data_IF_275067163597
#
_entry.id   IF_275067163597
#
_cell.length_a   1.000
_cell.length_b   1.000
_cell.length_c   1.000
_cell.angle_alpha   90.00
_cell.angle_beta   90.00
_cell.angle_gamma   90.00
#
_symmetry.space_group_name_H-M   'P 1'
#
loop_
_entity.id
_entity.type
_entity.pdbx_description
1 polymer ?
#
# COMPACT_ATOMS: atom_id res chain seq x y z
N UNK A 1 26.03 17.64 -33.60
CA UNK A 1 25.77 16.35 -33.36
C UNK A 1 27.20 16.22 -33.72
N UNK A 2 27.48 15.10 -32.41
CA UNK A 2 29.18 14.82 -32.65
C UNK A 2 29.45 13.49 -31.76
N UNK A 3 28.49 12.66 -31.75
CA UNK A 3 28.31 11.02 -31.07
C UNK A 3 28.80 10.24 -31.55
N UNK A 4 30.17 9.77 -31.17
CA UNK A 4 31.64 8.73 -31.87
C UNK A 4 31.40 8.08 -30.65
N UNK A 5 30.69 6.77 -30.55
CA UNK A 5 31.38 5.11 -30.87
C UNK A 5 31.55 4.55 -29.80
N UNK A 6 30.56 4.16 -29.04
CA UNK A 6 29.84 3.47 -27.89
C UNK A 6 30.42 1.95 -28.43
N UNK A 7 31.69 1.24 -28.25
CA UNK A 7 32.13 -0.07 -28.63
C UNK A 7 33.29 -0.34 -28.11
N UNK A 8 34.43 -0.12 -27.20
CA UNK A 8 35.68 -0.43 -26.99
C UNK A 8 35.78 -0.73 -25.09
N UNK A 9 35.01 -0.67 -24.56
CA UNK A 9 35.40 -1.29 -22.87
C UNK A 9 34.64 -2.46 -23.01
N UNK A 10 35.21 -3.68 -23.80
CA UNK A 10 34.98 -4.91 -23.86
C UNK A 10 36.41 -5.33 -23.71
N UNK A 11 37.37 -6.67 -22.69
CA UNK A 11 38.25 -6.62 -22.69
C UNK A 11 39.67 -6.23 -21.70
N UNK A 12 38.77 -7.02 -21.06
CA UNK A 12 40.36 -6.79 -19.05
C UNK A 12 39.61 -7.39 -18.10
N UNK A 13 38.97 -8.59 -18.01
CA UNK A 13 39.62 -9.40 -17.23
C UNK A 13 39.16 -10.52 -16.88
N UNK A 14 40.24 -11.44 -17.32
CA UNK A 14 39.69 -12.94 -17.34
C UNK A 14 40.32 -13.63 -16.21
N UNK A 15 39.52 -14.84 -15.52
CA UNK A 15 39.54 -16.00 -14.85
C UNK A 15 39.64 -15.95 -13.49
N UNK A 16 39.42 -16.66 -12.44
CA UNK A 16 39.51 -17.57 -10.96
C UNK A 16 38.41 -17.08 -10.32
N UNK A 17 37.84 -18.21 -9.47
CA UNK A 17 37.74 -19.52 -9.33
C UNK A 17 36.40 -20.32 -8.41
N UNK A 18 35.55 -20.91 -9.13
CA UNK A 18 35.13 -22.05 -8.32
C UNK A 18 34.93 -22.45 -7.06
N UNK A 19 33.71 -22.42 -7.19
CA UNK A 19 33.03 -23.10 -6.27
C UNK A 19 32.57 -23.54 -4.53
N UNK A 20 31.72 -23.22 -4.17
CA UNK A 20 30.79 -23.74 -2.64
C UNK A 20 29.24 -24.24 -3.15
N UNK A 21 28.82 -25.39 -2.82
CA UNK A 21 27.71 -25.95 -3.23
C UNK A 21 27.66 -26.24 -1.83
N UNK A 22 26.60 -26.32 -0.80
CA UNK A 22 26.29 -27.16 0.24
C UNK A 22 25.29 -26.03 1.14
N UNK A 23 23.93 -26.03 1.32
CA UNK A 23 23.20 -25.39 2.38
C UNK A 23 21.68 -25.65 2.19
N UNK A 24 21.77 -26.64 1.52
CA UNK A 24 20.07 -27.32 2.29
C UNK A 24 19.85 -27.73 3.79
N UNK A 25 19.14 -27.04 4.26
CA UNK A 25 19.28 -27.34 5.70
C UNK A 25 17.70 -28.10 5.94
N UNK A 26 17.29 -28.96 5.34
CA UNK A 26 15.59 -29.34 5.51
C UNK A 26 15.67 -29.97 7.27
N UNK A 27 15.20 -29.63 7.48
CA UNK A 27 14.61 -30.06 9.28
C UNK A 27 13.01 -30.61 8.47
N UNK A 28 12.99 -31.80 8.22
CA UNK A 28 11.73 -32.41 8.00
C UNK A 28 11.25 -32.83 9.64
N UNK A 29 9.82 -32.16 10.42
CA UNK A 29 9.24 -32.68 11.31
C UNK A 29 7.90 -32.39 10.78
N UNK A 30 7.54 -34.20 10.58
CA UNK A 30 6.70 -34.79 11.10
C UNK A 30 5.35 -33.85 10.18
N UNK A 31 4.60 -34.72 9.19
CA UNK A 31 3.42 -34.35 8.38
C UNK A 31 2.34 -35.61 9.68
N UNK A 32 1.67 -34.68 10.26
CA UNK A 32 0.31 -34.76 10.98
C UNK A 32 -0.39 -33.83 11.40
N UNK A 33 -1.85 -33.69 10.54
CA UNK A 33 -2.84 -32.85 10.62
C UNK A 33 -3.57 -32.80 11.97
N UNK A 34 -3.63 -31.70 12.43
CA UNK A 34 -4.92 -31.00 12.84
C UNK A 34 -4.59 -29.91 13.79
N UNK A 35 -5.13 -28.48 13.25
CA UNK A 35 -6.34 -27.52 14.08
C UNK A 35 -5.26 -26.54 15.27
N UNK A 36 -5.30 -25.41 14.91
CA UNK A 36 -6.15 -24.12 15.47
C UNK A 36 -5.41 -24.08 17.19
N UNK A 37 -4.22 -23.03 17.17
CA UNK A 37 -4.55 -21.99 17.85
C UNK A 37 -3.32 -20.72 17.72
N UNK A 38 -3.84 -19.71 16.82
CA UNK A 38 -2.91 -18.70 16.57
C UNK A 38 -2.80 -17.68 18.08
N UNK A 39 -1.96 -17.24 19.02
CA UNK A 39 -1.79 -16.50 19.63
C UNK A 39 0.02 -15.69 19.14
N UNK A 40 0.56 -14.63 19.31
CA UNK A 40 -0.29 -13.74 19.22
C UNK A 40 0.44 -11.89 18.99
N UNK A 41 -0.05 -11.56 17.84
CA UNK A 41 0.26 -10.34 17.69
C UNK A 41 -0.20 -9.03 18.39
N UNK A 42 -0.31 -8.67 19.59
CA UNK A 42 -0.47 -7.77 20.65
C UNK A 42 -0.84 -6.61 19.71
N UNK A 43 -2.71 -5.61 19.54
CA UNK A 43 -2.20 -4.10 20.16
C UNK A 43 -2.41 -3.23 19.13
N UNK A 44 -3.51 -3.51 17.91
CA UNK A 44 -4.34 -1.69 18.12
C UNK A 44 -5.80 -2.03 18.54
N UNK A 45 -6.04 -1.26 19.59
CA UNK A 45 -7.40 -0.93 20.13
C UNK A 45 -8.01 0.10 18.85
N UNK A 46 -8.44 0.24 17.56
CA UNK A 46 -9.00 0.86 17.39
C UNK A 46 -10.54 1.00 17.84
N UNK A 47 -10.94 2.20 18.28
CA UNK A 47 -11.85 2.33 18.85
C UNK A 47 -12.94 2.82 17.86
N UNK A 48 -13.87 1.90 18.56
CA UNK A 48 -14.94 1.70 17.80
C UNK A 48 -15.80 2.76 17.09
N UNK A 49 -16.05 2.59 15.88
CA UNK A 49 -16.96 3.96 15.01
C UNK A 49 -18.12 2.89 14.49
N UNK A 50 -19.24 3.28 14.88
CA UNK A 50 -20.71 3.01 14.10
C UNK A 50 -20.42 1.89 12.50
N UNK A 51 -20.35 0.54 12.49
CA UNK A 51 -21.56 0.30 11.55
C UNK A 51 -20.64 -0.15 9.93
N UNK A 52 -19.49 -0.29 9.24
CA UNK A 52 -19.20 -0.30 8.50
C UNK A 52 -18.21 -1.44 7.83
N UNK A 53 -18.08 -2.57 7.08
CA UNK A 53 -17.76 -3.56 7.07
C UNK A 53 -16.07 -3.05 6.43
N UNK A 54 -14.89 -2.31 6.82
CA UNK A 54 -13.84 -2.28 6.85
C UNK A 54 -12.74 -2.94 6.50
N UNK A 55 -13.27 -4.21 6.12
CA UNK A 55 -12.35 -5.59 6.26
C UNK A 55 -11.18 -5.44 4.66
N UNK A 56 -12.04 -4.07 3.38
CA UNK A 56 -11.28 -4.56 2.43
C UNK A 56 -10.09 -3.11 2.61
N UNK A 57 -9.26 -3.20 1.16
CA UNK A 57 -8.12 -2.56 1.11
C UNK A 57 -8.76 -0.86 0.30
N UNK A 58 -9.83 -0.79 0.08
CA UNK A 58 -10.50 0.45 -0.44
C UNK A 58 -12.05 0.61 -0.23
N UNK A 59 -11.87 1.87 0.47
CA UNK A 59 -12.98 3.07 1.08
C UNK A 59 -13.86 2.96 -0.08
N UNK A 60 -15.07 2.14 -0.35
CA UNK A 60 -15.94 2.40 -1.31
C UNK A 60 -17.39 3.39 -1.16
N UNK A 61 -17.21 4.17 0.07
CA UNK A 61 -17.96 5.54 0.45
C UNK A 61 -17.00 7.07 0.22
N UNK A 62 -15.79 6.91 0.60
CA UNK A 62 -14.98 7.91 0.47
C UNK A 62 -14.36 7.67 -1.09
N UNK A 63 -13.86 6.69 -1.78
CA UNK A 63 -12.87 6.00 -3.00
C UNK A 63 -11.73 6.53 -2.24
N UNK A 64 -11.38 6.10 -1.63
CA UNK A 64 -9.53 6.03 -0.92
C UNK A 64 -9.14 4.52 -0.60
N UNK A 65 -7.93 4.16 -0.09
CA UNK A 65 -8.05 3.27 0.39
C UNK A 65 -8.06 3.76 1.74
N UNK A 66 -8.48 2.48 2.40
CA UNK A 66 -9.28 2.50 4.00
C UNK A 66 -7.92 3.25 5.29
N UNK A 67 -6.94 2.70 5.24
CA UNK A 67 -6.07 2.95 5.94
C UNK A 67 -5.06 4.78 5.64
N UNK A 68 -5.47 5.16 4.56
CA UNK A 68 -5.18 6.75 4.06
C UNK A 68 -6.16 7.46 4.17
N UNK A 69 -7.36 6.56 4.48
CA UNK A 69 -8.51 7.14 4.52
C UNK A 69 -9.10 8.46 5.48
N UNK A 70 -9.05 9.59 5.53
CA UNK A 70 -9.06 10.57 6.98
C UNK A 70 -10.50 10.54 7.12
N UNK A 71 -11.56 10.24 6.72
CA UNK A 71 -12.59 9.88 7.13
C UNK A 71 -12.80 8.02 8.32
N UNK A 72 -12.31 7.16 7.58
CA UNK A 72 -12.24 6.22 7.91
C UNK A 72 -10.99 5.86 9.08
N UNK A 73 -10.07 6.42 8.66
CA UNK A 73 -8.62 6.21 9.96
C UNK A 73 -8.35 7.26 10.80
N UNK A 74 -9.06 7.33 12.28
CA UNK A 74 -8.10 8.55 12.82
C UNK A 74 -6.50 8.82 12.58
N UNK A 75 -5.89 7.58 12.89
CA UNK A 75 -4.39 7.81 12.27
C UNK A 75 -4.52 9.03 10.99
N UNK A 76 -5.04 8.45 10.27
CA UNK A 76 -4.61 9.35 9.12
C UNK A 76 -5.40 10.47 8.70
N UNK A 77 -6.77 10.83 9.65
CA UNK A 77 -6.87 11.96 10.07
C UNK A 77 -6.13 13.34 10.80
N UNK A 78 -5.38 12.55 12.14
CA UNK A 78 -4.27 13.07 12.79
C UNK A 78 -3.25 13.22 12.14
N UNK A 79 -2.61 12.70 11.42
CA UNK A 79 -1.53 12.67 10.09
C UNK A 79 -1.57 13.90 9.29
N UNK A 80 -2.84 14.06 8.70
CA UNK A 80 -3.38 15.21 8.15
C UNK A 80 -3.54 16.17 8.81
N UNK A 81 -3.97 16.22 9.83
CA UNK A 81 -4.27 17.86 10.51
C UNK A 81 -2.78 18.09 11.03
N UNK A 82 -2.00 17.04 11.63
CA UNK A 82 -0.43 17.91 11.97
C UNK A 82 0.58 18.65 10.24
N UNK A 83 0.41 17.96 9.43
CA UNK A 83 0.47 18.58 8.42
C UNK A 83 -0.19 19.80 7.63
N UNK A 84 -1.49 20.09 8.08
CA UNK A 84 -1.70 21.47 7.93
C UNK A 84 -2.86 21.10 6.67
N UNK A 85 -3.26 19.66 6.17
CA UNK A 85 -3.91 19.09 5.16
C UNK A 85 -5.45 18.69 5.38
N UNK A 86 -6.12 19.97 6.09
CA UNK A 86 -7.29 19.80 6.51
C UNK A 86 -8.39 21.03 6.26
N UNK A 87 -9.09 20.05 5.69
CA UNK A 87 -10.64 20.78 4.81
C UNK A 87 -11.44 20.72 6.41
N UNK A 88 -11.68 22.47 7.06
CA UNK A 88 -12.75 22.26 7.87
C UNK A 88 -14.14 22.50 7.54
N UNK A 89 -14.38 22.66 6.55
CA UNK A 89 -15.47 22.75 5.52
C UNK A 89 -16.21 20.94 5.40
N UNK A 90 -15.44 20.56 4.96
CA UNK A 90 -15.79 18.90 5.06
C UNK A 90 -15.16 18.20 5.58
N UNK A 91 -14.59 18.62 6.96
CA UNK A 91 -14.12 17.60 7.70
C UNK A 91 -12.81 16.37 7.35
N UNK A 92 -11.93 16.58 6.54
CA UNK A 92 -11.42 15.39 5.79
C UNK A 92 -10.12 16.28 5.49
N UNK A 93 -9.43 15.27 5.17
CA UNK A 93 -7.89 15.80 4.76
C UNK A 93 -7.73 16.99 3.32
N UNK A 94 -7.42 17.58 3.39
CA UNK A 94 -7.41 19.10 2.33
C UNK A 94 -7.56 17.85 0.88
N UNK A 95 -6.11 17.58 0.73
CA UNK A 95 -5.84 16.42 -0.60
C UNK A 95 -6.96 15.32 -0.63
N UNK A 96 -7.48 15.52 -0.19
CA UNK A 96 -9.28 14.13 0.07
C UNK A 96 -10.39 14.63 -0.32
N UNK A 97 -10.36 16.17 0.09
CA UNK A 97 -11.56 16.59 -0.22
C UNK A 97 -12.10 16.65 -2.13
N UNK A 98 -12.77 15.90 -1.90
CA UNK A 98 -13.15 15.96 -3.78
C UNK A 98 -14.35 16.46 -3.96
N UNK A 99 -15.03 16.99 -2.75
CA UNK A 99 -16.33 18.44 -2.63
C UNK A 99 -15.15 19.73 -3.15
N UNK A 100 -14.13 20.16 -2.35
CA UNK A 100 -13.86 21.22 -2.56
C UNK A 100 -13.02 20.78 -4.00
N UNK A 101 -12.55 20.22 -4.58
CA UNK A 101 -11.76 19.69 -5.76
C UNK A 101 -11.80 18.97 -6.40
N UNK A 102 -13.01 17.92 -7.48
CA UNK A 102 -12.91 16.32 -7.63
C UNK A 102 -11.56 16.28 -8.26
N UNK A 103 -10.76 17.38 -8.79
CA UNK A 103 -9.51 16.37 -9.56
C UNK A 103 -9.00 15.84 -8.51
N UNK A 104 -8.83 15.95 -7.35
CA UNK A 104 -7.76 15.12 -6.07
C UNK A 104 -8.46 13.57 -6.05
N UNK A 105 -9.48 13.07 -6.65
CA UNK A 105 -9.46 12.02 -6.85
C UNK A 105 -9.21 11.04 -8.08
N UNK A 106 -8.58 11.60 -8.80
CA UNK A 106 -7.80 11.04 -9.81
C UNK A 106 -6.76 10.38 -9.39
N UNK A 107 -5.78 10.57 -8.37
CA UNK A 107 -4.87 10.17 -8.02
C UNK A 107 -4.99 8.62 -7.59
N UNK A 108 -6.34 8.83 -6.41
CA UNK A 108 -7.02 7.49 -6.03
C UNK A 108 -7.48 6.65 -7.19
N UNK A 109 -7.98 7.45 -8.15
CA UNK A 109 -8.42 6.37 -9.79
C UNK A 109 -7.25 5.81 -10.17
N UNK A 110 -6.03 6.27 -10.09
CA UNK A 110 -5.08 5.85 -10.83
C UNK A 110 -4.54 4.84 -10.18
N UNK A 111 -4.50 4.45 -8.91
CA UNK A 111 -4.07 4.02 -8.34
C UNK A 111 -5.13 2.46 -7.98
N UNK A 112 -6.55 2.75 -7.53
CA UNK A 112 -7.31 1.83 -8.30
C UNK A 112 -7.09 0.96 -9.11
N UNK A 113 -6.81 1.57 -10.17
CA UNK A 113 -6.65 0.95 -11.62
C UNK A 113 -5.29 0.34 -11.92
N UNK A 114 -4.37 0.62 -11.03
CA UNK A 114 -3.13 0.10 -11.18
C UNK A 114 -3.07 -1.35 -10.45
N UNK A 115 -3.89 -1.53 -9.48
CA UNK A 115 -4.17 -2.98 -8.43
C UNK A 115 -5.51 -3.38 -8.88
N UNK A 116 -6.08 -3.13 -9.72
CA UNK A 116 -7.30 -3.91 -10.10
C UNK A 116 -6.97 -3.75 -11.76
N UNK A 117 -7.02 -3.22 -12.55
CA UNK A 117 -6.95 -3.05 -13.90
C UNK A 117 -8.15 -2.60 -14.38
N UNK A 118 -9.19 -1.91 -13.68
CA UNK A 118 -10.61 -1.27 -13.76
C UNK A 118 -11.02 -0.31 -12.71
N UNK A 119 -11.58 0.86 -13.51
CA UNK A 119 -11.76 1.58 -12.60
C UNK A 119 -12.69 1.40 -11.29
N UNK A 120 -11.90 2.44 -10.21
CA UNK A 120 -12.80 1.72 -8.82
C UNK A 120 -14.69 2.21 -9.37
N UNK A 121 -15.46 1.59 -8.14
CA UNK A 121 -16.54 1.86 -7.83
C UNK A 121 -17.01 3.11 -7.75
N UNK A 122 -18.23 4.05 -8.08
CA UNK A 122 -17.89 5.50 -8.19
C UNK A 122 -18.26 5.30 -6.05
N UNK A 123 -17.94 6.61 -5.44
CA UNK A 123 -18.16 7.13 -4.19
C UNK A 123 -19.63 7.30 -3.81
N UNK A 124 -20.16 6.34 -2.45
CA UNK A 124 -21.42 7.10 -2.40
C UNK A 124 -21.48 8.06 -1.40
N UNK A 125 -20.88 9.07 -0.65
CA UNK A 125 -20.87 10.29 -0.47
C UNK A 125 -20.64 11.39 -1.07
#
# INVERSE_FOLDING_TARGET
MKFVNLTSVWFSIAALALMSLAGCNQQASDQGSTQVASESHEGHDHAEGDGHDHGGWWCAEHGIPEEECSMCSSKAADDFKAKGDWCEEHNRAESQCFQCDPSRAEKFVKLYEAKFGEKPPQPSE
#
